data_IF_802490776452
#
_entry.id   IF_802490776452
#
_cell.length_a   1.000
_cell.length_b   1.000
_cell.length_c   1.000
_cell.angle_alpha   90.00
_cell.angle_beta   90.00
_cell.angle_gamma   90.00
#
_symmetry.space_group_name_H-M   'P 1'
#
loop_
_entity.id
_entity.type
_entity.pdbx_description
1 polymer ?
#
# COMPACT_ATOMS: atom_id res chain seq x y z
N UNK A 1 -35.58 10.90 -0.45
CA UNK A 1 -34.63 11.64 -0.90
C UNK A 1 -33.25 12.66 -0.01
N UNK A 2 -33.61 13.30 0.67
CA UNK A 2 -32.31 14.08 1.41
C UNK A 2 -31.80 13.44 2.39
N UNK A 3 -32.37 12.52 3.47
CA UNK A 3 -31.54 11.75 4.25
C UNK A 3 -30.15 10.77 3.93
N UNK A 4 -30.49 10.42 2.77
CA UNK A 4 -29.26 9.57 1.91
C UNK A 4 -28.38 10.45 1.25
N UNK A 5 -28.52 11.81 0.71
CA UNK A 5 -27.31 12.78 0.44
C UNK A 5 -26.75 13.02 2.03
N UNK A 6 -27.10 13.43 3.10
CA UNK A 6 -26.94 13.71 4.41
C UNK A 6 -25.87 13.05 5.01
N UNK A 7 -26.18 11.32 5.28
CA UNK A 7 -25.58 10.47 5.83
C UNK A 7 -24.01 9.81 4.17
N UNK A 8 -24.47 10.54 3.28
CA UNK A 8 -23.07 10.36 1.71
C UNK A 8 -22.46 11.67 2.24
N UNK A 9 -22.89 12.67 2.60
CA UNK A 9 -21.40 13.66 3.27
C UNK A 9 -21.32 13.61 4.43
N UNK A 10 -21.73 13.21 4.98
CA UNK A 10 -21.07 12.71 7.06
C UNK A 10 -20.25 11.75 6.43
N UNK A 11 -20.52 10.44 5.76
CA UNK A 11 -19.09 9.50 5.63
C UNK A 11 -18.01 9.96 4.93
N UNK A 12 -17.71 11.05 3.89
CA UNK A 12 -17.34 11.84 3.47
C UNK A 12 -15.91 12.48 4.19
N UNK A 13 -16.96 13.29 4.63
CA UNK A 13 -15.99 14.29 5.82
C UNK A 13 -15.44 13.25 7.17
N UNK A 14 -15.64 12.65 7.62
CA UNK A 14 -15.30 11.82 8.62
C UNK A 14 -13.76 10.89 7.97
N UNK A 15 -13.77 10.48 6.86
CA UNK A 15 -12.78 9.75 5.85
C UNK A 15 -12.02 10.71 5.71
N UNK A 16 -12.12 12.33 5.37
CA UNK A 16 -11.22 13.49 5.08
C UNK A 16 -10.45 13.51 6.35
N UNK A 17 -11.03 13.13 7.51
CA UNK A 17 -10.63 14.21 9.14
C UNK A 17 -9.85 12.82 9.55
N UNK A 18 -10.06 11.86 8.87
CA UNK A 18 -9.35 10.46 9.25
C UNK A 18 -7.62 10.86 8.46
N UNK A 19 -8.01 10.51 6.86
CA UNK A 19 -7.11 11.04 5.70
C UNK A 19 -5.93 12.32 6.56
N UNK A 20 -6.76 13.74 7.06
CA UNK A 20 -5.77 14.75 7.58
C UNK A 20 -5.20 14.13 8.66
N UNK A 21 -5.97 13.41 9.67
CA UNK A 21 -4.62 13.03 10.99
C UNK A 21 -3.77 12.17 10.43
N UNK A 22 -4.13 11.31 9.61
CA UNK A 22 -2.76 10.65 9.41
C UNK A 22 -1.85 11.28 8.24
N UNK A 23 -2.04 12.08 7.30
CA UNK A 23 -1.26 12.61 6.89
C UNK A 23 -0.51 13.70 7.63
N UNK A 24 -0.74 14.19 8.97
CA UNK A 24 -0.04 14.74 10.28
C UNK A 24 1.39 13.99 10.84
N UNK A 25 1.17 12.97 10.69
CA UNK A 25 1.69 11.88 11.32
C UNK A 25 3.00 11.63 10.35
N UNK A 26 2.28 11.50 9.00
CA UNK A 26 3.21 10.98 8.34
C UNK A 26 3.96 12.10 7.82
N UNK A 27 3.69 13.29 7.38
CA UNK A 27 4.68 14.63 7.10
C UNK A 27 5.70 14.83 7.62
N UNK A 28 5.52 14.77 8.97
CA UNK A 28 6.90 14.89 9.61
C UNK A 28 8.40 13.74 9.19
N UNK A 29 7.54 12.76 9.27
CA UNK A 29 8.52 11.07 9.21
C UNK A 29 9.28 11.52 7.62
N UNK A 30 8.09 11.78 6.50
CA UNK A 30 8.66 12.38 4.95
C UNK A 30 9.96 13.24 5.37
N UNK A 31 9.15 14.29 5.68
CA UNK A 31 10.45 15.23 5.66
C UNK A 31 11.61 15.19 6.81
N UNK A 32 11.48 14.70 7.67
CA UNK A 32 12.80 13.56 8.19
C UNK A 32 13.46 12.56 7.39
N UNK A 33 13.24 12.18 6.32
CA UNK A 33 13.92 10.92 5.13
C UNK A 33 13.93 9.83 6.20
N UNK A 34 12.73 9.55 6.86
CA UNK A 34 12.35 8.20 7.66
C UNK A 34 11.54 7.06 7.43
N UNK A 35 10.45 7.96 6.23
CA UNK A 35 9.62 7.30 5.75
C UNK A 35 10.10 6.25 4.86
N UNK A 36 10.18 4.88 5.16
CA UNK A 36 10.89 4.07 4.44
C UNK A 36 10.08 2.79 4.09
N UNK A 37 10.22 1.71 3.91
CA UNK A 37 9.27 0.34 3.30
C UNK A 37 9.11 -0.46 4.95
N UNK A 38 10.57 -0.23 5.95
CA UNK A 38 10.39 -0.57 7.29
C UNK A 38 9.19 0.19 8.38
N UNK A 39 9.44 1.43 7.84
CA UNK A 39 7.98 2.26 8.40
C UNK A 39 7.00 1.94 8.14
N UNK A 40 6.51 1.77 6.54
CA UNK A 40 5.14 1.23 6.07
C UNK A 40 4.79 -0.06 7.12
N UNK A 41 5.91 -0.96 7.08
CA UNK A 41 5.48 -2.57 7.96
C UNK A 41 5.22 -2.25 9.24
N UNK A 42 5.98 -1.41 9.78
CA UNK A 42 5.50 -1.24 11.06
C UNK A 42 4.10 -0.42 10.99
N UNK A 43 3.56 0.25 10.48
CA UNK A 43 2.70 0.97 9.78
C UNK A 43 1.39 -0.20 10.04
N UNK A 44 1.86 -1.19 8.84
CA UNK A 44 0.39 -2.47 8.49
C UNK A 44 0.42 -3.03 9.82
N UNK A 45 1.72 -2.89 10.91
CA UNK A 45 1.27 -4.18 11.83
C UNK A 45 0.71 -3.31 13.11
N UNK A 46 0.99 -2.00 13.30
CA UNK A 46 -0.43 -1.45 14.05
C UNK A 46 -1.51 -0.98 13.78
N UNK A 47 -1.92 -2.00 12.48
CA UNK A 47 -3.01 -2.00 12.05
C UNK A 47 -3.72 -0.38 10.93
N UNK A 48 -2.53 0.39 11.24
CA UNK A 48 -3.06 1.64 10.65
C UNK A 48 -3.36 1.52 8.90
N UNK A 49 -4.17 1.47 8.73
CA UNK A 49 -4.34 0.71 7.12
C UNK A 49 -4.35 2.52 6.72
N UNK A 50 -5.33 3.33 7.17
CA UNK A 50 -5.16 4.73 6.50
C UNK A 50 -3.51 5.12 6.22
N UNK A 51 -2.63 5.75 7.13
CA UNK A 51 -1.66 6.13 7.16
C UNK A 51 -1.01 5.22 6.26
N UNK A 52 -0.42 3.50 6.46
CA UNK A 52 -0.32 2.67 5.39
C UNK A 52 -0.82 3.56 4.00
N UNK A 53 -1.67 3.80 3.41
CA UNK A 53 -2.52 3.92 2.19
C UNK A 53 -1.97 5.22 2.13
N UNK A 54 -1.72 6.44 2.70
CA UNK A 54 -1.21 7.60 2.76
C UNK A 54 0.55 7.58 2.11
N UNK A 55 1.19 7.10 3.26
CA UNK A 55 2.62 6.52 2.88
C UNK A 55 2.92 6.11 2.45
N UNK A 56 2.47 4.88 1.52
CA UNK A 56 2.65 4.66 0.68
C UNK A 56 2.36 5.31 -0.98
N UNK A 57 1.65 5.90 -0.73
CA UNK A 57 0.93 7.06 -1.73
C UNK A 57 2.51 8.00 -1.93
N UNK A 58 3.02 8.87 -0.69
CA UNK A 58 3.97 9.79 -0.87
C UNK A 58 5.25 9.31 -1.39
N UNK A 59 5.44 7.68 -1.10
CA UNK A 59 6.66 7.47 -1.72
C UNK A 59 6.33 6.74 -2.81
N UNK A 60 5.57 6.06 -3.17
CA UNK A 60 5.22 5.95 -4.86
C UNK A 60 4.92 6.98 -5.54
N UNK A 61 4.97 8.41 -5.40
CA UNK A 61 4.55 9.59 -5.77
C UNK A 61 2.90 9.21 -6.25
N UNK A 62 2.75 8.96 -6.19
CA UNK A 62 0.84 8.34 -6.42
C UNK A 62 -0.25 9.42 -6.13
N UNK A 63 -1.25 9.57 -6.19
CA UNK A 63 -2.37 10.36 -5.39
C UNK A 63 -2.93 8.92 -4.54
N UNK A 64 -3.91 9.52 -3.45
CA UNK A 64 -4.45 8.84 -2.28
C UNK A 64 -4.99 7.84 -2.73
N UNK A 65 -6.12 8.40 -3.99
CA UNK A 65 -7.17 7.24 -4.70
C UNK A 65 -6.57 5.75 -5.29
N UNK A 66 -5.33 6.41 -6.22
CA UNK A 66 -4.09 5.23 -6.76
C UNK A 66 -4.09 4.54 -5.84
N UNK A 67 -3.09 5.02 -4.58
CA UNK A 67 -2.75 4.02 -3.25
C UNK A 67 -3.70 3.16 -2.97
N UNK A 68 -5.00 3.38 -2.64
CA UNK A 68 -5.72 2.93 -2.26
C UNK A 68 -6.07 1.76 -3.37
N UNK A 69 -6.67 1.95 -4.48
CA UNK A 69 -6.65 1.21 -5.33
C UNK A 69 -5.66 -0.32 -5.60
N UNK A 70 -4.62 0.55 -5.70
CA UNK A 70 -3.37 -0.46 -5.64
C UNK A 70 -3.36 -1.55 -4.68
N UNK A 71 -3.67 -0.86 -3.34
CA UNK A 71 -3.70 -1.97 -1.98
C UNK A 71 -4.88 -2.66 -1.77
N UNK A 72 -5.92 -2.21 -2.73
CA UNK A 72 -7.32 -2.76 -2.87
C UNK A 72 -7.88 -4.45 -3.98
N UNK A 73 -6.67 -4.08 -4.38
CA UNK A 73 -6.09 -4.73 -5.95
C UNK A 73 -6.01 -6.54 -5.25
N UNK A 74 -7.02 -7.16 -5.65
CA UNK A 74 -6.92 -8.48 -5.25
C UNK A 74 -5.71 -9.40 -6.26
N UNK A 75 -5.38 -8.83 -6.95
CA UNK A 75 -4.05 -9.56 -8.03
C UNK A 75 -3.35 -9.35 -7.34
N UNK A 76 -2.86 -7.99 -6.33
CA UNK A 76 -1.72 -7.62 -5.78
C UNK A 76 -0.69 -7.44 -6.74
N UNK A 77 -0.71 -7.19 -7.94
CA UNK A 77 -0.08 -6.86 -9.49
C UNK A 77 0.14 -5.34 -9.33
N UNK A 78 -0.79 -4.69 -8.96
CA UNK A 78 -0.23 -3.15 -8.75
C UNK A 78 0.40 -2.75 -7.77
N UNK A 79 0.35 -3.62 -7.08
CA UNK A 79 0.69 -3.08 -5.16
C UNK A 79 2.53 -3.49 -5.12
N UNK A 80 3.01 -4.91 -6.47
CA UNK A 80 3.80 -4.99 -6.92
C UNK A 80 4.53 -4.73 -7.86
N UNK A 81 3.98 -4.12 -8.79
CA UNK A 81 5.00 -3.05 -9.38
C UNK A 81 5.11 -1.40 -8.63
N UNK A 82 4.22 -0.83 -7.95
CA UNK A 82 4.54 -0.20 -7.19
C UNK A 82 5.45 0.06 -5.95
N UNK A 83 5.60 -1.32 -5.66
CA UNK A 83 6.65 -1.25 -4.54
C UNK A 83 7.93 -1.68 -5.32
N UNK A 84 8.26 -2.00 -6.36
CA UNK A 84 8.70 -1.84 -7.53
C UNK A 84 9.34 -0.60 -7.96
N UNK A 85 8.52 0.24 -7.78
CA UNK A 85 9.14 1.30 -8.52
C UNK A 85 9.80 2.24 -7.51
N UNK A 86 9.41 2.33 -6.08
CA UNK A 86 9.60 2.38 -4.64
C UNK A 86 10.86 1.81 -4.16
N UNK A 87 11.82 1.10 -5.16
CA UNK A 87 12.73 0.41 -5.05
C UNK A 87 12.92 -0.81 -3.78
N UNK A 88 11.35 -1.12 -3.03
CA UNK A 88 11.45 -1.91 -1.98
C UNK A 88 11.68 -3.82 -2.32
N UNK A 89 12.28 -3.98 -1.28
CA UNK A 89 13.07 -5.44 -1.33
C UNK A 89 11.81 -7.07 -1.61
N UNK A 90 11.99 -7.58 -1.82
CA UNK A 90 11.09 -8.89 -1.95
C UNK A 90 10.38 -8.99 -0.62
N UNK A 91 11.20 -9.10 0.72
CA UNK A 91 10.30 -9.63 2.14
C UNK A 91 9.42 -8.60 2.33
N UNK A 92 9.97 -6.76 2.12
CA UNK A 92 9.09 -6.28 2.50
C UNK A 92 7.78 -6.24 1.38
N UNK A 93 7.98 -6.07 0.02
CA UNK A 93 6.60 -6.61 -0.70
C UNK A 93 5.84 -7.46 -0.13
N UNK A 94 6.26 -9.17 -0.18
CA UNK A 94 5.66 -10.24 0.71
C UNK A 94 5.09 -9.92 2.25
N UNK A 95 5.42 -9.37 3.05
CA UNK A 95 5.17 -8.90 4.22
C UNK A 95 3.73 -7.78 4.12
N UNK A 96 3.96 -6.65 3.07
CA UNK A 96 3.28 -5.87 2.83
C UNK A 96 1.52 -6.39 2.02
N UNK A 97 2.04 -7.30 0.92
CA UNK A 97 1.00 -7.90 -0.09
C UNK A 97 -0.20 -9.01 0.88
N UNK A 98 0.59 -9.45 2.00
CA UNK A 98 0.19 -10.26 3.30
C UNK A 98 -0.52 -9.81 4.32
N UNK A 99 0.00 -8.19 4.94
CA UNK A 99 -0.74 -7.85 5.95
C UNK A 99 -2.09 -6.70 5.75
N UNK A 100 -1.66 -6.23 4.18
CA UNK A 100 -2.78 -5.32 3.49
C UNK A 100 -4.38 -6.08 3.59
N UNK A 101 -4.06 -7.36 3.59
CA UNK A 101 -5.52 -8.30 3.40
C UNK A 101 -6.17 -9.15 4.18
N UNK A 102 -5.44 -8.92 5.32
CA UNK A 102 -5.71 -10.36 6.35
C UNK A 102 -5.71 -9.40 7.69
N UNK A 103 -4.56 -8.48 8.19
CA UNK A 103 -4.01 -7.68 9.16
C UNK A 103 -3.11 -8.78 9.67
N UNK A 104 -2.37 -8.56 11.05
CA UNK A 104 -1.37 -9.03 11.42
C UNK A 104 -2.14 -10.49 11.72
N UNK A 105 -3.15 -10.90 12.30
CA UNK A 105 -4.00 -12.09 13.19
C UNK A 105 -4.41 -12.88 12.19
N UNK A 106 -3.96 -12.73 10.57
CA UNK A 106 -4.65 -14.52 9.36
C UNK A 106 -3.15 -15.06 9.83
N UNK A 107 -3.63 -16.61 9.95
CA UNK A 107 -2.64 -17.61 10.00
C UNK A 107 -2.63 -17.35 8.72
N UNK A 108 -0.76 -17.66 8.10
CA UNK A 108 -0.95 -17.60 6.66
C UNK A 108 -0.10 -18.55 6.68
N UNK A 109 -0.18 -19.58 5.11
CA UNK A 109 0.71 -20.82 4.58
C UNK A 109 2.08 -20.18 3.96
N UNK A 110 2.98 -21.04 4.34
CA UNK A 110 4.10 -20.66 3.67
C UNK A 110 4.12 -20.77 1.81
N UNK A 111 2.94 -21.69 1.10
CA UNK A 111 2.39 -21.49 0.02
C UNK A 111 2.32 -19.77 -0.27
N UNK A 112 1.27 -19.28 0.59
CA UNK A 112 0.86 -18.11 -0.05
C UNK A 112 1.97 -17.05 -0.39
N UNK A 113 2.80 -16.88 0.91
CA UNK A 113 4.49 -16.51 0.68
C UNK A 113 5.25 -16.25 -0.49
N UNK A 114 5.04 -17.87 -0.81
CA UNK A 114 5.92 -18.41 -2.20
C UNK A 114 5.34 -17.82 -3.32
N UNK A 115 3.85 -17.67 -3.05
CA UNK A 115 3.43 -17.45 -4.53
C UNK A 115 3.11 -15.99 -4.54
N UNK A 116 3.54 -14.99 -3.57
CA UNK A 116 3.49 -13.56 -3.60
C UNK A 116 4.90 -13.45 -4.11
N UNK A 117 6.02 -14.08 -3.57
CA UNK A 117 7.36 -13.67 -4.20
C UNK A 117 7.36 -13.95 -5.63
N UNK A 118 6.95 -15.28 -6.22
CA UNK A 118 7.47 -15.61 -7.36
C UNK A 118 6.45 -14.49 -8.59
N UNK A 119 5.25 -14.33 -8.04
CA UNK A 119 4.69 -12.81 -8.65
C UNK A 119 5.71 -11.78 -8.92
N UNK A 120 6.40 -11.29 -8.08
CA UNK A 120 7.42 -9.98 -7.68
C UNK A 120 8.76 -10.20 -8.72
N UNK A 121 8.76 -11.65 -8.96
CA UNK A 121 9.82 -12.19 -9.76
C UNK A 121 9.70 -11.89 -10.93
N UNK A 122 8.77 -12.45 -11.15
CA UNK A 122 8.05 -12.44 -12.77
C UNK A 122 7.63 -10.96 -13.55
N UNK A 123 7.33 -10.42 -12.61
CA UNK A 123 7.61 -8.48 -12.86
C UNK A 123 8.83 -7.94 -13.23
N UNK A 124 9.72 -8.39 -12.48
CA UNK A 124 11.39 -8.40 -13.13
C UNK A 124 11.30 -8.45 -14.45
N UNK A 125 11.23 -9.89 -14.37
CA UNK A 125 11.64 -10.81 -15.98
C UNK A 125 10.98 -10.23 -16.98
N UNK A 126 9.57 -9.78 -16.90
CA UNK A 126 8.78 -8.78 -18.05
C UNK A 126 9.11 -7.66 -18.27
N UNK A 127 9.32 -6.64 -16.69
CA UNK A 127 10.24 -5.18 -16.97
C UNK A 127 11.18 -5.33 -17.75
N UNK A 128 12.23 -6.11 -17.59
CA UNK A 128 13.47 -6.55 -17.95
C UNK A 128 13.45 -6.95 -20.18
N UNK A 129 12.57 -7.83 -19.81
CA UNK A 129 12.26 -8.02 -21.83
C UNK A 129 12.05 -7.07 -22.64
N UNK A 130 10.95 -5.76 -22.04
CA UNK A 130 10.85 -4.96 -22.19
C UNK A 130 11.68 -4.05 -22.54
N UNK A 131 12.53 -3.50 -21.63
CA UNK A 131 13.67 -3.11 -21.90
C UNK A 131 14.72 -3.64 -22.91
N UNK A 132 15.14 -4.41 -23.14
CA UNK A 132 15.74 -5.12 -24.03
C UNK A 132 15.28 -4.56 -25.23
N UNK A 133 14.00 -4.81 -25.54
CA UNK A 133 13.12 -4.77 -27.29
C UNK A 133 13.10 -3.04 -27.73
N UNK A 134 13.66 -2.44 -26.69
CA UNK A 134 13.45 -0.85 -26.96
C UNK A 134 15.11 -0.67 -27.31
#
# INVERSE_FOLDING_TARGET
>A
MAEAQAGFAQRLQDRREEESRAERLIRPEQRLGKLNEQYLLQLLRQELMTEFVIGFGLLAEIDLATARRVIEDPSREALAVASRACGFDRGAFATMALLANGGPRQVRKASDVAALLTLYDKLLVEAAKRTMRF
#
